data_IF_313364901891
#
_entry.id   IF_313364901891
#
_cell.length_a   1.000
_cell.length_b   1.000
_cell.length_c   1.000
_cell.angle_alpha   90.00
_cell.angle_beta   90.00
_cell.angle_gamma   90.00
#
_symmetry.space_group_name_H-M   'P 1'
#
loop_
_entity.id
_entity.type
_entity.pdbx_description
1 polymer ?
#
# COMPACT_ATOMS: atom_id res chain seq x y z
N UNK A 1 -95.66 -17.72 -69.61
CA UNK A 1 -94.10 -17.15 -69.50
C UNK A 1 -93.80 -17.78 -67.99
N UNK A 2 -93.71 -18.38 -67.84
CA UNK A 2 -92.69 -19.51 -66.89
C UNK A 2 -91.66 -19.80 -66.32
N UNK A 3 -91.05 -18.11 -66.69
CA UNK A 3 -89.21 -18.00 -66.94
C UNK A 3 -88.75 -16.92 -66.02
N UNK A 4 -89.32 -16.64 -65.06
CA UNK A 4 -88.81 -15.38 -64.05
C UNK A 4 -88.91 -16.00 -62.74
N UNK A 5 -89.26 -17.23 -62.04
CA UNK A 5 -88.85 -17.59 -61.08
C UNK A 5 -88.20 -19.10 -60.81
N UNK A 6 -87.07 -19.08 -60.26
CA UNK A 6 -85.84 -20.27 -60.53
C UNK A 6 -86.83 -21.69 -59.71
N UNK A 7 -86.53 -22.14 -60.50
CA UNK A 7 -87.41 -23.60 -59.90
C UNK A 7 -86.95 -24.02 -58.24
N UNK A 8 -88.08 -24.38 -57.74
CA UNK A 8 -88.16 -24.08 -56.48
C UNK A 8 -87.50 -25.60 -55.84
N UNK A 9 -86.75 -26.41 -56.80
CA UNK A 9 -85.61 -27.85 -56.53
C UNK A 9 -84.02 -26.95 -56.59
N UNK A 10 -84.16 -25.96 -57.19
CA UNK A 10 -83.09 -25.05 -57.55
C UNK A 10 -82.65 -24.56 -55.79
N UNK A 11 -83.71 -23.46 -55.65
CA UNK A 11 -83.68 -22.97 -54.77
C UNK A 11 -82.89 -23.92 -53.29
N UNK A 12 -83.92 -24.74 -53.28
CA UNK A 12 -83.74 -26.05 -51.97
C UNK A 12 -82.55 -26.38 -51.98
N UNK A 13 -82.05 -27.32 -53.18
CA UNK A 13 -80.60 -27.29 -53.56
C UNK A 13 -79.85 -26.40 -52.88
N UNK A 14 -79.63 -25.49 -53.72
CA UNK A 14 -78.76 -24.48 -53.26
C UNK A 14 -78.53 -23.67 -51.96
N UNK A 15 -79.68 -23.48 -51.34
CA UNK A 15 -80.11 -23.22 -50.01
C UNK A 15 -79.49 -24.28 -49.15
N UNK A 16 -79.87 -25.55 -49.50
CA UNK A 16 -79.05 -26.82 -48.44
C UNK A 16 -77.40 -26.82 -48.53
N UNK A 17 -76.62 -26.56 -49.71
CA UNK A 17 -75.39 -26.43 -50.12
C UNK A 17 -74.87 -25.59 -49.43
N UNK A 18 -75.64 -24.10 -48.98
CA UNK A 18 -75.00 -22.80 -48.54
C UNK A 18 -74.91 -23.40 -47.28
N UNK A 19 -75.90 -23.99 -46.43
CA UNK A 19 -76.31 -24.34 -44.86
C UNK A 19 -75.18 -24.98 -44.89
N UNK A 20 -74.88 -26.30 -45.40
CA UNK A 20 -73.78 -27.11 -45.41
C UNK A 20 -72.43 -26.50 -45.82
N UNK A 21 -71.83 -25.06 -46.53
CA UNK A 21 -70.85 -24.77 -46.55
C UNK A 21 -70.86 -24.00 -45.04
N UNK A 22 -71.79 -23.42 -44.97
CA UNK A 22 -71.52 -22.24 -43.42
C UNK A 22 -71.56 -23.37 -42.40
N UNK A 23 -71.82 -24.35 -42.24
CA UNK A 23 -71.40 -25.80 -41.23
C UNK A 23 -70.37 -25.60 -40.81
N UNK A 24 -69.55 -26.31 -42.52
CA UNK A 24 -68.37 -26.36 -42.75
C UNK A 24 -67.61 -24.92 -42.27
N UNK A 25 -67.74 -23.86 -42.88
CA UNK A 25 -66.95 -22.64 -42.39
C UNK A 25 -66.82 -21.96 -41.18
N UNK A 26 -68.07 -22.24 -40.48
CA UNK A 26 -68.15 -21.72 -39.03
C UNK A 26 -67.40 -22.89 -38.44
N UNK A 27 -67.56 -24.78 -38.82
CA UNK A 27 -66.66 -25.55 -37.64
C UNK A 27 -65.09 -25.44 -37.87
N UNK A 28 -64.78 -25.58 -39.00
CA UNK A 28 -63.06 -25.46 -39.61
C UNK A 28 -62.76 -24.14 -39.60
N UNK A 29 -63.22 -22.81 -39.68
CA UNK A 29 -62.33 -21.84 -39.94
C UNK A 29 -62.27 -20.72 -38.86
N UNK A 30 -63.14 -20.89 -38.14
CA UNK A 30 -63.33 -19.76 -36.84
C UNK A 30 -62.29 -20.17 -35.86
N UNK A 31 -61.77 -21.81 -35.66
CA UNK A 31 -60.32 -21.93 -34.14
C UNK A 31 -59.34 -21.72 -35.59
N UNK A 32 -59.02 -21.87 -36.13
CA UNK A 32 -57.77 -20.57 -36.71
C UNK A 32 -57.52 -19.83 -36.44
N UNK A 33 -58.51 -19.05 -36.72
CA UNK A 33 -58.78 -17.46 -36.96
C UNK A 33 -58.71 -16.75 -35.58
N UNK A 34 -59.38 -17.64 -34.20
CA UNK A 34 -58.77 -17.16 -32.97
C UNK A 34 -57.68 -17.87 -32.50
N UNK A 35 -57.37 -19.04 -32.99
CA UNK A 35 -55.96 -19.59 -32.09
C UNK A 35 -54.53 -18.43 -32.84
N UNK A 36 -55.24 -17.68 -34.17
CA UNK A 36 -53.77 -16.42 -34.78
C UNK A 36 -54.03 -15.82 -33.76
N UNK A 37 -54.95 -14.88 -33.21
CA UNK A 37 -55.52 -13.78 -32.91
C UNK A 37 -54.79 -14.14 -31.49
N UNK A 38 -54.95 -15.16 -30.71
CA UNK A 38 -54.78 -15.65 -29.35
C UNK A 38 -53.39 -15.90 -29.27
N UNK A 39 -52.35 -16.89 -30.29
CA UNK A 39 -50.96 -16.53 -29.98
C UNK A 39 -50.37 -14.82 -30.47
N UNK A 40 -50.83 -14.00 -31.31
CA UNK A 40 -50.59 -12.83 -31.60
C UNK A 40 -50.75 -12.00 -29.89
N UNK A 41 -51.73 -11.94 -29.90
CA UNK A 41 -51.92 -11.29 -28.11
C UNK A 41 -51.28 -11.89 -27.26
N UNK A 42 -50.81 -12.89 -27.05
CA UNK A 42 -49.93 -13.67 -26.01
C UNK A 42 -48.42 -13.41 -26.91
N UNK A 43 -47.93 -13.26 -27.42
CA UNK A 43 -46.88 -12.83 -28.28
C UNK A 43 -46.44 -11.22 -27.78
N UNK A 44 -47.18 -10.88 -28.00
CA UNK A 44 -47.13 -9.24 -27.48
C UNK A 44 -47.45 -8.51 -25.75
N UNK A 45 -48.37 -9.84 -25.26
CA UNK A 45 -47.73 -9.90 -23.46
C UNK A 45 -46.57 -10.41 -23.50
N UNK A 46 -46.13 -11.16 -23.40
CA UNK A 46 -45.22 -12.00 -23.43
C UNK A 46 -43.84 -10.79 -23.45
N UNK A 47 -43.87 -10.29 -25.12
CA UNK A 47 -42.44 -9.33 -25.60
C UNK A 47 -42.75 -8.08 -24.53
N UNK A 48 -43.75 -7.56 -23.88
CA UNK A 48 -43.90 -6.36 -22.96
C UNK A 48 -44.07 -6.92 -21.71
N UNK A 49 -43.63 -8.16 -21.24
CA UNK A 49 -43.28 -8.27 -19.87
C UNK A 49 -42.10 -8.49 -19.46
N UNK A 50 -41.47 -9.06 -20.92
CA UNK A 50 -40.10 -9.62 -20.98
C UNK A 50 -39.33 -8.06 -20.79
N UNK A 51 -39.93 -7.08 -21.65
CA UNK A 51 -39.16 -5.42 -22.07
C UNK A 51 -39.45 -4.96 -20.64
N UNK A 52 -40.45 -5.09 -20.02
CA UNK A 52 -40.64 -4.60 -18.72
C UNK A 52 -39.59 -4.76 -17.54
N UNK A 53 -39.29 -6.03 -17.18
CA UNK A 53 -38.69 -7.16 -16.72
C UNK A 53 -37.35 -6.35 -17.09
N UNK A 54 -37.09 -6.57 -17.89
CA UNK A 54 -35.38 -6.63 -18.89
C UNK A 54 -35.14 -4.80 -18.21
N UNK A 55 -36.51 -3.95 -18.34
CA UNK A 55 -35.78 -2.48 -17.93
C UNK A 55 -35.85 -2.25 -16.47
N UNK A 56 -36.55 -2.98 -15.96
CA UNK A 56 -36.26 -3.23 -14.19
C UNK A 56 -35.20 -3.77 -13.82
N UNK A 57 -34.64 -5.13 -14.30
CA UNK A 57 -33.22 -5.56 -14.41
C UNK A 57 -32.25 -4.60 -14.69
N UNK A 58 -32.16 -4.02 -15.68
CA UNK A 58 -31.00 -3.05 -16.49
C UNK A 58 -30.77 -1.69 -15.10
N UNK A 59 -32.35 -1.25 -15.18
CA UNK A 59 -32.13 -0.13 -13.44
C UNK A 59 -31.41 -0.98 -12.71
N UNK A 60 -31.72 -1.96 -11.83
CA UNK A 60 -31.18 -2.54 -10.60
C UNK A 60 -29.75 -2.76 -11.04
N UNK A 61 -29.23 -2.93 -12.22
CA UNK A 61 -27.59 -3.32 -12.52
C UNK A 61 -27.32 -2.01 -12.84
N UNK A 62 -27.80 -0.73 -13.07
CA UNK A 62 -27.01 0.36 -13.01
C UNK A 62 -26.92 0.85 -11.66
N UNK A 63 -28.18 0.49 -10.54
CA UNK A 63 -27.71 1.02 -9.37
C UNK A 63 -26.77 0.22 -8.68
N UNK A 64 -26.60 -0.95 -8.87
CA UNK A 64 -25.54 -1.57 -8.17
C UNK A 64 -24.01 -1.58 -8.77
N UNK A 65 -24.02 -0.98 -10.44
CA UNK A 65 -22.84 -0.45 -10.29
C UNK A 65 -22.39 0.90 -10.19
N UNK A 66 -23.16 1.38 -9.86
CA UNK A 66 -23.38 3.08 -9.02
C UNK A 66 -22.42 2.52 -7.63
N UNK A 67 -22.99 2.07 -7.35
CA UNK A 67 -23.38 1.13 -5.66
C UNK A 67 -21.43 0.57 -5.76
N UNK A 68 -21.34 -0.43 -6.66
CA UNK A 68 -19.53 -0.69 -6.86
C UNK A 68 -19.11 0.00 -6.93
N UNK A 69 -18.99 0.96 -7.76
CA UNK A 69 -18.36 2.53 -8.07
C UNK A 69 -17.87 3.20 -6.92
N UNK A 70 -18.84 3.31 -5.89
CA UNK A 70 -18.68 3.98 -4.81
C UNK A 70 -18.14 3.50 -3.85
N UNK A 71 -18.19 2.30 -3.67
CA UNK A 71 -17.50 1.59 -2.49
C UNK A 71 -16.04 1.46 -2.88
N UNK A 72 -15.96 1.09 -4.46
CA UNK A 72 -14.13 0.82 -5.09
C UNK A 72 -13.50 2.45 -4.68
N UNK A 73 -14.33 3.56 -4.58
CA UNK A 73 -14.04 5.19 -4.75
C UNK A 73 -13.43 5.20 -3.38
N UNK A 74 -14.30 4.91 -2.26
CA UNK A 74 -13.70 4.74 -0.85
C UNK A 74 -13.04 3.85 -0.30
N UNK A 75 -12.98 3.06 -1.28
CA UNK A 75 -11.98 1.79 -0.72
C UNK A 75 -10.54 2.14 -1.17
N UNK A 76 -10.17 2.72 -2.66
CA UNK A 76 -9.52 3.87 -2.94
C UNK A 76 -8.80 4.93 -1.94
N UNK A 77 -9.98 5.72 -1.47
CA UNK A 77 -9.20 6.69 -0.75
C UNK A 77 -8.73 6.21 0.62
N UNK A 78 -9.60 5.11 1.01
CA UNK A 78 -8.82 4.43 2.35
C UNK A 78 -7.85 4.03 2.08
N UNK A 79 -7.23 3.23 1.11
CA UNK A 79 -5.86 2.92 0.81
C UNK A 79 -4.65 3.57 0.69
N UNK A 80 -5.15 4.88 -0.27
CA UNK A 80 -4.78 5.88 -0.31
C UNK A 80 -4.14 6.67 0.83
N UNK A 81 -5.23 6.66 1.70
CA UNK A 81 -4.84 7.42 2.93
C UNK A 81 -3.90 6.85 3.88
N UNK A 82 -4.25 5.34 4.52
CA UNK A 82 -3.77 4.04 4.94
C UNK A 82 -2.03 3.90 4.54
N UNK A 83 -1.69 4.44 2.96
CA UNK A 83 -0.10 4.36 2.08
C UNK A 83 0.38 6.05 2.61
N UNK A 84 -0.38 7.07 2.93
CA UNK A 84 0.09 8.11 3.23
C UNK A 84 1.00 8.46 4.75
N UNK A 85 0.07 7.50 5.66
CA UNK A 85 -0.27 7.37 7.38
C UNK A 85 1.32 5.73 7.26
N UNK A 86 1.22 5.67 6.93
CA UNK A 86 2.29 4.21 6.87
C UNK A 86 3.76 4.88 5.72
N UNK A 87 3.33 5.73 5.42
CA UNK A 87 4.69 6.77 4.84
C UNK A 87 5.27 7.51 5.62
N UNK A 88 4.08 8.34 5.99
CA UNK A 88 4.78 9.39 7.01
C UNK A 88 5.30 8.47 8.56
N UNK A 89 4.64 7.40 9.18
CA UNK A 89 5.23 6.69 10.32
C UNK A 89 6.46 5.86 10.06
N UNK A 90 6.44 5.55 8.64
CA UNK A 90 7.66 4.83 8.14
C UNK A 90 8.93 6.43 8.44
N UNK A 91 8.62 7.58 8.09
CA UNK A 91 9.93 8.78 7.43
C UNK A 91 10.03 8.99 9.01
N UNK A 92 9.46 9.12 10.11
CA UNK A 92 9.32 9.56 11.57
C UNK A 92 9.84 8.39 12.01
N UNK A 93 9.96 7.26 12.32
CA UNK A 93 10.56 6.27 12.35
C UNK A 93 12.30 6.21 12.18
N UNK A 94 12.00 6.41 10.65
CA UNK A 94 13.64 6.55 10.17
C UNK A 94 14.22 7.15 10.86
N UNK A 95 13.26 8.54 10.68
CA UNK A 95 14.21 9.98 11.81
C UNK A 95 14.94 10.22 12.94
N UNK A 96 13.93 9.00 13.71
CA UNK A 96 13.91 8.85 15.18
C UNK A 96 15.12 8.06 15.47
N UNK A 97 15.27 6.81 14.43
CA UNK A 97 16.34 5.75 14.43
C UNK A 97 17.68 6.37 14.01
N UNK A 98 18.14 7.84 12.87
CA UNK A 98 18.86 8.16 12.71
C UNK A 98 19.48 9.10 13.73
N UNK A 99 18.35 9.81 14.30
CA UNK A 99 19.00 10.90 15.52
C UNK A 99 19.93 9.80 16.57
N UNK A 100 18.92 8.45 17.23
CA UNK A 100 19.86 7.53 17.69
C UNK A 100 21.14 7.03 17.90
N UNK A 101 21.40 6.90 16.68
CA UNK A 101 22.61 6.52 15.82
C UNK A 101 23.55 7.30 15.67
N UNK A 102 22.80 8.91 15.57
CA UNK A 102 24.09 9.87 15.36
C UNK A 102 24.16 10.35 16.90
N UNK A 103 23.28 10.21 17.55
CA UNK A 103 23.78 10.37 19.21
C UNK A 103 24.62 9.64 19.78
N UNK A 104 24.94 8.04 19.47
CA UNK A 104 25.62 7.09 19.44
C UNK A 104 26.99 7.34 19.41
N UNK A 105 27.09 7.88 17.64
CA UNK A 105 28.27 8.06 16.81
C UNK A 105 28.88 9.30 17.70
N UNK A 106 28.34 10.51 18.24
CA UNK A 106 28.88 11.39 18.95
C UNK A 106 29.32 11.01 19.70
N UNK A 107 28.72 10.15 21.03
CA UNK A 107 29.43 9.64 22.36
C UNK A 107 30.21 8.96 22.37
N UNK A 108 30.59 8.31 20.90
CA UNK A 108 31.73 7.28 20.95
C UNK A 108 32.58 8.14 20.35
N UNK A 109 32.22 9.39 19.61
CA UNK A 109 33.50 10.31 19.17
C UNK A 109 33.81 11.05 20.44
N UNK A 110 33.38 11.32 21.10
CA UNK A 110 33.48 11.70 22.73
C UNK A 110 34.46 11.28 23.84
N UNK A 111 33.83 9.93 23.41
CA UNK A 111 34.75 8.84 24.54
C UNK A 111 36.18 8.80 23.73
N UNK A 112 36.22 8.51 22.69
CA UNK A 112 37.51 8.53 21.73
C UNK A 112 38.49 9.56 21.95
N UNK A 113 37.49 10.98 22.26
CA UNK A 113 38.47 11.88 22.38
C UNK A 113 39.30 12.34 23.57
N UNK A 114 38.24 11.59 24.46
CA UNK A 114 38.90 11.60 25.83
C UNK A 114 39.64 10.74 26.55
N UNK A 115 40.05 9.82 25.36
CA UNK A 115 40.92 8.57 25.69
C UNK A 115 42.52 8.95 24.88
N UNK A 116 41.72 9.48 23.40
CA UNK A 116 43.34 10.57 23.24
C UNK A 116 44.09 10.89 24.21
N UNK A 117 43.04 11.98 24.31
CA UNK A 117 43.70 13.40 25.16
C UNK A 117 44.51 12.97 26.49
N UNK A 118 43.90 11.92 26.90
CA UNK A 118 44.51 11.23 28.29
C UNK A 118 45.91 10.66 27.56
N UNK A 119 45.97 9.54 27.14
CA UNK A 119 47.09 9.34 26.22
C UNK A 119 48.36 10.66 25.65
N UNK A 120 47.80 11.64 25.32
CA UNK A 120 48.48 12.45 24.65
C UNK A 120 49.04 13.36 25.89
N UNK A 121 47.86 13.13 27.41
CA UNK A 121 49.23 13.81 28.39
C UNK A 121 49.61 12.97 29.26
N UNK A 122 50.03 11.59 29.29
CA UNK A 122 50.60 10.33 29.48
C UNK A 122 51.77 10.84 28.42
N UNK A 123 52.08 10.85 27.28
CA UNK A 123 52.89 11.27 26.45
C UNK A 123 53.78 12.11 26.53
N UNK A 124 52.91 13.62 26.79
CA UNK A 124 53.36 14.99 27.14
C UNK A 124 54.17 14.57 28.75
N UNK A 125 53.75 14.10 30.18
CA UNK A 125 54.15 13.63 31.01
C UNK A 125 55.67 13.19 30.64
N UNK A 126 55.46 12.30 30.10
CA UNK A 126 56.59 11.53 29.66
C UNK A 126 58.18 12.37 28.97
N UNK A 127 57.75 12.82 28.12
CA UNK A 127 58.57 13.77 27.48
C UNK A 127 59.01 15.33 28.35
N UNK A 128 58.16 15.36 29.18
CA UNK A 128 59.06 16.86 30.10
C UNK A 128 59.76 15.76 31.30
N UNK A 129 59.68 14.51 32.01
CA UNK A 129 60.17 13.55 32.54
C UNK A 129 61.77 13.57 31.87
N UNK A 130 61.78 12.99 30.46
CA UNK A 130 62.81 12.85 30.33
C UNK A 130 64.02 14.27 29.82
N UNK A 131 62.99 15.64 29.55
CA UNK A 131 63.30 16.84 29.57
C UNK A 131 64.00 17.55 31.03
N UNK A 132 63.31 16.70 32.44
CA UNK A 132 63.55 17.55 33.20
C UNK A 132 64.77 16.48 34.04
N UNK A 133 65.08 15.10 33.78
CA UNK A 133 66.42 14.75 33.55
C UNK A 133 67.57 15.04 32.79
N UNK A 134 67.42 15.45 31.80
CA UNK A 134 68.40 15.55 30.68
C UNK A 134 69.09 17.50 31.51
N UNK A 135 67.79 18.50 31.34
CA UNK A 135 68.10 19.24 32.44
C UNK A 135 69.32 19.40 33.78
N UNK A 136 68.65 17.99 34.32
CA UNK A 136 68.80 17.51 35.52
C UNK A 136 70.80 17.08 35.45
N UNK A 137 71.02 16.37 34.39
CA UNK A 137 72.25 15.80 33.96
C UNK A 137 73.07 16.80 33.95
N UNK A 138 72.91 17.65 33.06
CA UNK A 138 73.23 18.96 32.74
C UNK A 138 74.03 19.75 33.73
N UNK A 139 73.00 20.01 34.56
CA UNK A 139 73.20 21.07 35.66
C UNK A 139 74.43 20.30 36.46
N UNK A 140 74.00 19.15 36.84
CA UNK A 140 74.50 17.99 37.95
C UNK A 140 76.41 17.99 37.42
N UNK A 141 76.43 18.06 36.37
CA UNK A 141 77.70 17.62 34.87
C UNK A 141 78.54 18.97 35.31
N UNK A 142 77.58 19.99 35.18
CA UNK A 142 78.31 21.29 35.28
C UNK A 142 78.70 21.75 36.55
N UNK A 143 78.22 21.26 37.76
CA UNK A 143 78.15 21.58 39.34
C UNK A 143 79.48 20.74 39.46
N UNK A 144 79.92 19.67 38.80
CA UNK A 144 81.01 18.87 39.44
C UNK A 144 82.03 18.91 38.09
N UNK A 145 81.77 20.10 37.50
CA UNK A 145 83.25 20.13 37.01
C UNK A 145 84.35 20.61 37.75
N UNK A 146 84.30 20.57 38.64
CA UNK A 146 85.82 21.22 39.69
C UNK A 146 85.89 19.97 40.65
N UNK A 147 87.23 19.00 40.64
CA UNK A 147 88.15 18.05 41.32
C UNK A 147 87.48 17.94 42.75
N UNK A 148 87.21 19.78 43.20
CA UNK A 148 86.86 19.31 44.94
C UNK A 148 85.70 18.89 44.92
N UNK A 149 84.63 19.19 43.83
CA UNK A 149 83.41 18.75 44.45
C UNK A 149 83.04 17.71 44.20
N UNK A 150 83.90 17.14 42.83
CA UNK A 150 83.51 15.91 42.90
C UNK A 150 84.29 14.77 44.34
N UNK A 151 85.49 15.11 44.38
CA UNK A 151 85.74 14.75 45.87
C UNK A 151 84.92 14.95 47.26
N UNK A 152 84.39 15.89 47.12
CA UNK A 152 83.64 16.08 48.46
C UNK A 152 82.38 15.30 47.95
N UNK A 153 81.64 14.78 46.67
CA UNK A 153 80.39 14.32 46.52
C UNK A 153 80.79 12.57 46.92
N UNK A 154 82.03 12.07 46.38
CA UNK A 154 82.86 10.72 46.63
C UNK A 154 83.61 10.43 47.97
N UNK A 155 83.56 11.38 49.33
CA UNK A 155 83.47 11.24 50.75
C UNK A 155 81.99 11.29 51.44
N UNK A 156 80.89 11.78 50.79
CA UNK A 156 79.52 12.07 51.29
C UNK A 156 79.22 10.22 50.85
N UNK A 157 79.01 10.25 49.37
CA UNK A 157 78.68 8.71 49.39
C UNK A 157 79.63 7.24 49.63
N UNK A 158 80.94 7.78 49.99
CA UNK A 158 81.18 6.91 50.90
C UNK A 158 80.85 6.94 52.71
N UNK A 159 80.56 8.11 53.45
CA UNK A 159 79.78 8.16 54.36
C UNK A 159 78.56 7.97 54.80
N UNK A 160 77.42 8.03 53.64
CA UNK A 160 76.47 7.19 53.67
C UNK A 160 76.41 5.89 53.81
N UNK A 161 77.53 5.03 53.17
CA UNK A 161 77.55 3.50 52.64
C UNK A 161 77.65 3.01 54.07
N UNK A 162 78.91 3.83 55.09
CA UNK A 162 78.96 3.36 56.17
C UNK A 162 78.11 3.78 57.49
N UNK A 163 77.08 4.46 57.30
CA UNK A 163 75.69 4.72 57.98
C UNK A 163 74.88 3.76 57.99
N UNK A 164 74.95 2.84 57.19
CA UNK A 164 73.82 1.26 57.10
C UNK A 164 74.79 0.24 57.54
#
# INVERSE_FOLDING_TARGET
MDLILPDFGLLFWTALVFCCLLFVLTKFIWKPILSAVNAREQKITEALELADKTRAEMQALQAENDKILKEARAERDNILKEAKEAGNTMIEAAKSKSKLEADKIVEAARLSINSEKAAAMEELKNHIATLSLEIAEKVVRGELASDDKQKALADKFANDINLN
#
